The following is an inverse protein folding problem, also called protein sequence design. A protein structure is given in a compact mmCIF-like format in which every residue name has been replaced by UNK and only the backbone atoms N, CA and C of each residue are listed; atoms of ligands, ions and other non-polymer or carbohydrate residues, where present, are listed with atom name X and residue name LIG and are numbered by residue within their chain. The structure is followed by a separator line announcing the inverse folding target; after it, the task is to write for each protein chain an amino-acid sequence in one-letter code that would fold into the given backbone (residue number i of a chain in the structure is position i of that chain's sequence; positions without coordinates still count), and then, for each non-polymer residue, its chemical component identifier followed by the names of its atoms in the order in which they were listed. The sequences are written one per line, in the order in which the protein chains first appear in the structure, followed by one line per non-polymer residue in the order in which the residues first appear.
data_IF_953568942050
#
_entry.id   IF_953568942050
#
_cell.length_a   1.000
_cell.length_b   1.000
_cell.length_c   1.000
_cell.angle_alpha   90.00
_cell.angle_beta   90.00
_cell.angle_gamma   90.00
#
_symmetry.space_group_name_H-M   'P 1'
#
loop_
_entity.id
_entity.type
_entity.pdbx_description
1 polymer ?
#
# COMPACT_ATOMS: atom_id res chain seq x y z
N UNK A 1 11.04 -11.09 1.12
CA UNK A 1 10.59 -9.27 1.65
C UNK A 1 12.29 -9.21 2.07
N UNK A 2 12.89 -8.25 2.27
CA UNK A 2 13.56 -7.63 2.53
C UNK A 2 13.57 -7.01 3.98
N UNK A 3 14.64 -7.52 5.00
CA UNK A 3 14.58 -7.16 6.08
C UNK A 3 15.70 -6.56 6.42
N UNK A 4 15.77 -4.81 7.64
CA UNK A 4 16.81 -4.22 7.61
C UNK A 4 16.46 -3.35 9.19
N UNK A 5 17.34 -3.53 9.60
CA UNK A 5 17.25 -3.17 11.02
C UNK A 5 17.81 -1.85 11.34
N UNK A 6 16.84 -1.08 12.29
CA UNK A 6 16.88 0.66 12.58
C UNK A 6 17.44 0.45 13.63
N UNK A 7 18.61 0.68 14.95
CA UNK A 7 18.65 0.34 15.89
C UNK A 7 18.44 1.62 16.46
N UNK A 8 17.42 2.27 17.74
CA UNK A 8 17.35 3.41 18.26
C UNK A 8 17.53 3.40 19.59
N UNK A 9 18.70 4.07 20.18
CA UNK A 9 19.43 3.94 21.02
C UNK A 9 19.58 5.68 21.83
N UNK A 10 20.29 5.87 23.41
CA UNK A 10 20.17 6.90 23.81
C UNK A 10 20.68 7.90 22.92
N UNK A 11 20.45 9.21 23.42
CA UNK A 11 20.72 10.74 23.47
C UNK A 11 20.02 10.91 21.64
N UNK A 12 18.76 10.27 21.17
CA UNK A 12 18.37 10.33 19.88
C UNK A 12 19.19 9.85 19.33
N UNK A 13 20.10 8.73 19.07
CA UNK A 13 21.04 8.66 18.09
C UNK A 13 19.81 7.30 17.71
N UNK A 14 19.78 7.04 16.13
CA UNK A 14 18.86 6.35 15.28
C UNK A 14 20.59 5.57 14.38
N UNK A 15 20.73 4.51 14.11
CA UNK A 15 21.75 3.68 13.13
C UNK A 15 21.17 3.16 12.30
N UNK A 16 21.70 2.55 11.48
CA UNK A 16 21.39 1.44 10.07
C UNK A 16 22.92 0.88 9.71
N UNK A 17 22.63 -0.52 9.62
CA UNK A 17 23.91 -0.56 8.99
C UNK A 17 24.25 -0.20 7.68
N UNK A 18 25.61 -0.15 7.66
CA UNK A 18 26.21 1.28 6.05
C UNK A 18 26.01 2.51 6.31
N UNK A 19 25.37 3.21 7.03
CA UNK A 19 24.64 4.75 7.43
C UNK A 19 23.75 5.42 6.56
N UNK A 20 23.50 4.44 6.00
CA UNK A 20 21.99 4.88 4.72
C UNK A 20 21.43 3.53 4.58
N UNK A 21 20.14 3.91 4.47
CA UNK A 21 18.78 3.18 4.87
C UNK A 21 18.24 3.01 2.69
N UNK A 22 18.90 2.46 1.99
CA UNK A 22 18.38 2.04 0.76
C UNK A 22 17.34 1.15 0.65
N UNK A 23 16.02 2.09 0.25
CA UNK A 23 15.03 1.50 0.13
C UNK A 23 14.42 0.94 -1.07
N UNK A 24 15.56 0.63 -2.19
CA UNK A 24 15.65 -0.18 -3.73
C UNK A 24 15.47 0.99 -4.10
N UNK A 25 14.47 0.22 -5.46
CA UNK A 25 14.15 1.31 -6.44
C UNK A 25 12.73 1.69 -6.46
N UNK A 26 12.75 2.92 -7.49
CA UNK A 26 11.23 3.74 -7.64
C UNK A 26 10.20 2.77 -8.04
N UNK A 27 8.87 3.06 -7.17
CA UNK A 27 7.82 1.99 -7.67
C UNK A 27 7.81 0.71 -6.81
N UNK A 28 8.99 0.27 -6.50
CA UNK A 28 9.17 -0.90 -5.52
C UNK A 28 7.95 -0.73 -3.98
N UNK A 29 7.12 -1.71 -3.46
CA UNK A 29 6.27 -1.29 -2.45
C UNK A 29 6.38 -3.10 -2.40
N UNK A 30 6.11 -3.29 -0.72
CA UNK A 30 5.64 -4.74 -0.17
C UNK A 30 7.09 -5.06 0.42
N UNK A 31 8.07 -4.53 -0.09
CA UNK A 31 9.76 -5.75 -0.76
C UNK A 31 10.24 -5.40 0.86
N UNK A 32 10.34 -4.55 1.37
CA UNK A 32 10.78 -3.67 2.34
C UNK A 32 10.01 -3.51 3.89
N UNK A 33 10.93 -4.21 4.74
CA UNK A 33 10.53 -4.27 6.27
C UNK A 33 11.62 -4.06 6.87
N UNK A 34 11.40 -3.02 8.24
CA UNK A 34 12.17 -2.23 8.83
C UNK A 34 11.92 -2.76 10.07
N UNK A 35 13.03 -3.26 10.62
CA UNK A 35 13.02 -4.24 11.91
C UNK A 35 13.50 -2.90 13.39
N UNK A 36 12.75 -2.60 13.91
CA UNK A 36 13.26 -1.18 15.17
C UNK A 36 13.18 -1.77 16.20
N UNK A 37 14.54 -2.16 16.71
CA UNK A 37 15.12 -2.19 17.90
C UNK A 37 14.99 -0.99 18.63
N UNK A 38 14.45 -0.57 19.91
CA UNK A 38 14.11 -0.34 20.89
C UNK A 38 14.98 -0.25 22.00
N UNK A 39 15.94 0.50 22.28
CA UNK A 39 17.17 1.22 23.47
C UNK A 39 16.69 1.99 24.28
N UNK A 40 17.69 1.78 25.24
CA UNK A 40 17.79 3.15 26.47
C UNK A 40 16.30 3.48 27.06
N UNK A 41 15.99 4.83 26.40
CA UNK A 41 15.45 5.36 26.77
C UNK A 41 13.89 5.45 25.59
N UNK A 42 14.20 4.85 24.71
CA UNK A 42 12.85 4.16 23.85
C UNK A 42 11.97 2.78 24.09
N UNK A 43 13.01 1.91 25.04
CA UNK A 43 12.05 1.19 25.31
C UNK A 43 10.55 1.80 26.06
N UNK A 44 9.74 0.73 25.58
CA UNK A 44 8.18 1.00 25.90
C UNK A 44 7.59 2.02 25.55
N UNK A 45 8.40 2.59 24.69
CA UNK A 45 7.63 3.75 23.89
C UNK A 45 6.76 3.46 22.71
N UNK A 46 5.57 4.01 22.21
CA UNK A 46 4.93 3.99 21.04
C UNK A 46 5.55 4.73 20.63
N UNK A 47 6.43 4.29 19.33
CA UNK A 47 7.07 4.68 18.23
C UNK A 47 6.61 5.00 16.43
N UNK A 48 6.49 6.35 16.27
CA UNK A 48 5.51 7.06 14.95
C UNK A 48 7.75 6.85 14.27
N UNK A 49 7.46 6.48 12.67
CA UNK A 49 8.41 6.77 11.52
C UNK A 49 7.71 8.07 10.99
N UNK A 50 8.23 9.41 10.67
CA UNK A 50 8.35 10.27 9.69
C UNK A 50 9.21 10.45 8.91
N UNK A 51 8.60 10.37 7.40
CA UNK A 51 9.37 9.84 6.08
C UNK A 51 9.43 11.68 5.36
N UNK A 52 10.65 11.70 5.28
CA UNK A 52 10.74 12.82 3.87
C UNK A 52 11.81 12.15 2.82
N UNK A 53 11.07 12.15 2.08
CA UNK A 53 11.60 11.40 0.61
C UNK A 53 10.72 12.75 -0.64
N UNK A 54 11.34 12.60 -1.97
CA UNK A 54 10.92 13.47 -2.67
C UNK A 54 9.31 12.96 -3.12
N UNK A 55 8.74 11.43 -3.08
CA UNK A 55 7.88 10.56 -3.61
C UNK A 55 7.07 11.50 -2.37
N UNK A 56 7.32 11.59 -0.68
CA UNK A 56 6.20 11.91 0.21
C UNK A 56 6.96 12.73 1.37
N UNK A 57 6.08 12.89 2.19
CA UNK A 57 6.03 13.61 3.33
C UNK A 57 5.08 12.48 4.04
N UNK A 58 5.76 11.51 5.01
CA UNK A 58 4.54 10.79 5.47
C UNK A 58 4.59 10.26 7.15
N UNK A 59 3.63 9.91 7.63
CA UNK A 59 3.80 9.54 9.19
C UNK A 59 3.68 7.54 9.12
N UNK A 60 4.16 6.57 9.74
CA UNK A 60 4.04 5.77 9.68
C UNK A 60 4.16 4.91 11.79
N UNK A 61 3.53 4.34 11.91
CA UNK A 61 3.47 3.69 13.30
C UNK A 61 4.21 2.76 13.72
N UNK A 62 4.88 2.20 13.97
CA UNK A 62 6.04 0.96 14.48
C UNK A 62 4.89 0.08 15.18
N UNK A 63 5.17 -0.96 14.40
CA UNK A 63 3.59 -2.41 14.60
C UNK A 63 4.70 -3.39 15.42
N UNK A 64 4.76 -3.66 16.92
CA UNK A 64 5.21 -5.14 17.04
C UNK A 64 7.06 -5.05 16.63
N UNK A 65 7.65 -4.01 16.90
CA UNK A 65 8.77 -3.31 16.27
C UNK A 65 9.04 -3.67 15.07
N UNK A 66 8.14 -3.84 13.84
CA UNK A 66 8.00 -3.93 12.67
C UNK A 66 7.50 -2.22 12.35
N UNK A 67 8.28 -2.10 10.95
CA UNK A 67 7.95 -0.67 10.65
C UNK A 67 8.04 -1.08 8.72
N UNK A 68 6.90 -0.84 8.37
CA UNK A 68 6.20 -0.98 6.57
C UNK A 68 6.57 0.13 6.45
N UNK A 69 7.13 0.06 4.71
CA UNK A 69 7.41 1.13 4.09
C UNK A 69 6.28 1.31 3.44
N UNK A 70 5.80 2.87 3.49
CA UNK A 70 4.74 3.08 2.46
C UNK A 70 4.85 3.20 1.18
N UNK A 71 4.24 2.89 0.44
CA UNK A 71 4.29 2.64 -1.13
C UNK A 71 4.82 4.46 -1.42
N UNK A 72 4.20 5.57 -1.23
CA UNK A 72 4.47 6.59 -1.61
C UNK A 72 5.72 7.10 -1.19
N UNK A 73 6.19 6.26 -0.24
CA UNK A 73 7.91 6.62 0.21
C UNK A 73 8.89 6.46 -0.79
N UNK A 74 8.38 5.10 -1.38
CA UNK A 74 9.29 4.88 -2.89
C UNK A 74 8.93 4.74 -3.99
N UNK A 75 8.17 6.12 -4.33
CA UNK A 75 7.08 6.44 -5.72
C UNK A 75 7.91 7.26 -6.43
N UNK A 76 8.83 8.00 -5.71
CA UNK A 76 10.09 8.96 -6.81
C UNK A 76 11.18 8.65 -6.09
N UNK A 77 12.32 8.77 -7.20
CA UNK A 77 13.86 8.20 -6.82
C UNK A 77 14.41 9.93 -5.95
N UNK A 78 15.09 9.35 -5.12
CA UNK A 78 15.69 10.22 -4.60
C UNK A 78 16.56 10.50 -3.34
N UNK A 79 17.39 11.00 -3.04
CA UNK A 79 17.30 10.98 -1.49
C UNK A 79 16.61 11.42 -0.44
N UNK A 80 16.43 11.41 0.94
CA UNK A 80 15.33 11.59 1.78
C UNK A 80 15.75 11.47 3.12
N UNK A 81 15.38 11.41 4.29
CA UNK A 81 15.70 11.41 5.29
C UNK A 81 14.02 10.76 6.22
N UNK A 82 14.46 9.64 7.65
CA UNK A 82 13.66 9.02 8.35
C UNK A 82 13.95 9.67 9.70
N UNK A 83 12.74 10.50 10.52
CA UNK A 83 13.20 10.28 11.84
C UNK A 83 12.09 10.21 12.42
N UNK A 84 12.44 9.71 13.93
CA UNK A 84 11.44 8.61 14.64
C UNK A 84 11.48 9.83 16.16
N UNK A 85 9.61 9.09 16.06
CA UNK A 85 9.21 9.90 17.69
C UNK A 85 8.43 9.12 18.27
N UNK A 86 9.10 8.68 19.57
CA UNK A 86 8.58 7.54 20.65
C UNK A 86 7.89 8.54 21.73
N UNK A 87 6.61 8.13 22.35
CA UNK A 87 5.92 8.52 23.12
C UNK A 87 5.29 7.65 23.95
N UNK A 88 5.21 8.13 25.43
CA UNK A 88 3.85 7.03 26.12
C UNK A 88 3.02 8.05 27.00
N UNK A 89 2.85 9.62 26.49
CA UNK A 89 1.90 10.27 27.15
C UNK A 89 2.71 11.15 27.67
N UNK A 90 3.75 10.52 28.27
CA UNK A 90 4.12 12.27 29.20
C UNK A 90 5.51 12.48 28.84
N UNK A 91 6.08 11.44 28.13
CA UNK A 91 7.61 12.09 27.94
C UNK A 91 7.80 11.91 26.33
N UNK A 92 8.16 12.53 25.50
CA UNK A 92 8.64 12.24 23.99
C UNK A 92 9.79 12.43 23.59
N UNK A 93 10.53 11.45 22.69
CA UNK A 93 11.91 11.48 22.12
C UNK A 93 11.96 11.62 20.83
N UNK A 94 13.05 11.93 20.61
CA UNK A 94 13.08 12.08 18.89
C UNK A 94 14.57 11.69 18.37
N UNK A 95 14.59 11.30 17.40
CA UNK A 95 16.06 10.28 17.00
C UNK A 95 16.37 11.62 15.99
N UNK A 96 18.04 11.54 15.53
CA UNK A 96 18.20 12.02 14.75
C UNK A 96 17.71 11.27 13.24
N UNK A 97 18.23 12.58 12.36
CA UNK A 97 18.05 12.02 10.82
C UNK A 97 18.38 10.98 10.85
N UNK A 98 17.84 9.38 10.43
CA UNK A 98 18.52 8.53 9.34
C UNK A 98 17.92 8.66 7.19
N UNK A 99 19.72 8.92 7.21
CA UNK A 99 19.44 9.09 5.38
C UNK A 99 18.85 7.95 5.27
N UNK A 100 17.88 8.00 3.88
CA UNK A 100 17.25 6.82 2.74
C UNK A 100 18.03 7.61 1.49
N UNK A 101 17.60 6.70 0.91
CA UNK A 101 17.71 6.85 -0.57
C UNK A 101 16.27 5.54 -1.48
N UNK A 102 16.21 6.36 -2.02
CA UNK A 102 15.11 5.53 -3.10
C UNK A 102 16.09 5.59 -4.65
N UNK A 103 16.43 4.23 -5.19
CA UNK A 103 17.10 4.35 -5.92
C UNK A 103 16.31 4.38 -7.63
N UNK A 104 16.92 5.28 -8.92
CA UNK A 104 16.22 5.10 -10.03
C UNK A 104 16.38 4.27 -10.92
N UNK A 105 15.79 3.63 -11.56
CA UNK A 105 16.04 2.88 -12.42
C UNK A 105 15.72 3.23 -14.23
N UNK A 106 16.58 2.37 -15.26
CA UNK A 106 16.10 3.32 -16.34
C UNK A 106 14.74 3.10 -16.99
N UNK A 107 14.01 2.52 -16.05
CA UNK A 107 12.44 2.27 -16.62
C UNK A 107 11.53 2.88 -16.27
N UNK A 108 11.98 3.91 -14.97
CA UNK A 108 11.92 5.08 -13.88
C UNK A 108 11.77 6.39 -14.71
N UNK A 109 12.69 6.72 -15.14
CA UNK A 109 13.63 7.90 -15.48
C UNK A 109 13.07 9.04 -16.16
N UNK A 110 11.93 8.90 -16.72
CA UNK A 110 10.95 9.55 -17.52
C UNK A 110 9.55 9.40 -17.37
N UNK A 111 9.20 9.11 -15.97
CA UNK A 111 7.98 8.81 -16.29
C UNK A 111 6.44 8.43 -16.75
N UNK A 112 7.52 7.11 -16.82
CA UNK A 112 7.21 5.80 -17.66
C UNK A 112 6.61 4.98 -16.58
N UNK A 113 6.34 5.30 -15.47
CA UNK A 113 5.09 4.63 -14.93
C UNK A 113 4.01 4.95 -14.85
N UNK A 114 2.67 4.50 -14.94
CA UNK A 114 1.96 5.42 -14.75
C UNK A 114 1.77 5.98 -13.48
N UNK A 115 1.11 7.12 -13.66
CA UNK A 115 0.88 7.18 -11.80
C UNK A 115 0.21 6.14 -11.05
N UNK A 116 1.14 5.81 -9.69
CA UNK A 116 -0.18 5.13 -8.65
C UNK A 116 -0.96 5.36 -9.00
N UNK A 117 -1.50 3.70 -9.59
CA UNK A 117 -3.11 3.65 -9.83
C UNK A 117 -3.67 4.37 -8.38
N UNK A 118 -5.29 4.97 -9.10
CA UNK A 118 -5.63 5.82 -7.81
C UNK A 118 -6.19 4.31 -6.11
N UNK A 119 -5.99 4.74 -5.43
CA UNK A 119 -6.15 3.90 -4.17
C UNK A 119 -7.26 2.75 -4.34
N UNK A 120 -8.70 3.32 -5.36
CA UNK A 120 -9.42 2.72 -5.49
C UNK A 120 -9.23 1.45 -6.43
N UNK A 121 -8.23 1.52 -7.54
CA UNK A 121 -7.52 0.70 -8.52
C UNK A 121 -6.62 -0.19 -7.56
N UNK A 122 -5.65 0.59 -6.61
CA UNK A 122 -4.88 -0.35 -6.10
C UNK A 122 -5.42 -1.96 -4.84
N UNK A 123 -6.96 -1.05 -4.69
CA UNK A 123 -7.60 -1.74 -3.69
C UNK A 123 -8.08 -2.77 -4.35
N UNK A 124 -8.54 -2.82 -5.81
CA UNK A 124 -9.43 -3.52 -6.94
C UNK A 124 -7.79 -4.53 -7.37
N UNK A 125 -7.36 -4.41 -7.71
CA UNK A 125 -5.91 -5.38 -8.01
C UNK A 125 -5.22 -6.19 -7.16
N UNK A 126 -5.33 -5.28 -5.73
CA UNK A 126 -5.56 -6.12 -4.33
C UNK A 126 -6.15 -7.06 -4.18
N UNK A 127 -7.46 -7.21 -4.04
CA UNK A 127 -8.30 -7.87 -4.32
C UNK A 127 -8.54 -9.19 -5.33
N UNK A 128 -7.95 -8.73 -6.34
CA UNK A 128 -7.63 -9.57 -7.79
C UNK A 128 -6.71 -10.32 -7.98
N UNK A 129 -5.29 -10.00 -7.26
CA UNK A 129 -4.15 -10.20 -7.39
C UNK A 129 -3.88 -11.47 -6.15
N UNK A 130 -4.46 -11.12 -4.88
CA UNK A 130 -4.39 -12.14 -3.86
C UNK A 130 -4.92 -13.90 -4.02
N UNK A 131 -5.93 -13.63 -4.95
CA UNK A 131 -6.62 -15.19 -5.11
C UNK A 131 -7.87 -15.81 -4.37
N UNK A 132 -7.43 -14.43 -3.31
CA UNK A 132 -8.36 -14.52 -1.75
C UNK A 132 -9.66 -14.54 -2.39
N UNK A 133 -10.49 -15.42 -2.92
CA UNK A 133 -11.80 -15.58 -2.89
C UNK A 133 -12.81 -15.31 -3.48
N UNK A 134 -12.59 -14.26 -4.29
CA UNK A 134 -13.91 -14.17 -5.37
C UNK A 134 -14.05 -14.84 -5.91
N UNK A 135 -15.04 -15.53 -5.54
CA UNK A 135 -16.05 -16.77 -6.66
C UNK A 135 -16.40 -16.03 -8.03
N UNK A 136 -16.08 -17.38 -9.02
CA UNK A 136 -16.33 -17.24 -10.51
C UNK A 136 -17.64 -15.69 -10.49
N UNK A 137 -18.45 -16.76 -9.76
CA UNK A 137 -20.39 -15.46 -9.76
C UNK A 137 -19.55 -14.31 -9.72
N UNK A 138 -18.74 -13.85 -8.24
CA UNK A 138 -18.43 -12.28 -8.14
C UNK A 138 -17.53 -11.74 -8.81
N UNK A 139 -16.66 -11.96 -9.35
CA UNK A 139 -15.91 -11.99 -10.63
C UNK A 139 -16.88 -11.59 -12.02
N UNK A 140 -17.80 -12.32 -12.23
CA UNK A 140 -19.17 -12.21 -13.34
C UNK A 140 -19.62 -10.78 -13.16
N UNK A 141 -20.15 -11.04 -11.94
CA UNK A 141 -21.44 -10.03 -11.43
C UNK A 141 -20.86 -8.46 -11.08
N UNK A 142 -19.21 -8.39 -11.00
CA UNK A 142 -18.04 -7.02 -11.07
C UNK A 142 -17.96 -7.04 -12.25
N UNK A 143 -17.70 -7.39 -13.53
CA UNK A 143 -17.26 -7.70 -14.19
C UNK A 143 -18.62 -7.22 -15.20
N UNK A 144 -19.56 -7.45 -15.05
CA UNK A 144 -20.98 -6.57 -15.70
C UNK A 144 -21.46 -5.62 -15.44
N UNK A 145 -21.28 -5.13 -14.01
CA UNK A 145 -21.13 -3.80 -13.14
C UNK A 145 -20.16 -3.24 -14.15
N UNK A 146 -18.75 -3.19 -14.45
CA UNK A 146 -17.88 -2.56 -14.68
C UNK A 146 -18.14 -2.05 -16.43
N UNK A 147 -18.56 -3.08 -16.98
CA UNK A 147 -19.46 -3.07 -18.33
C UNK A 147 -20.36 -1.86 -18.42
N UNK A 148 -21.71 -2.16 -17.53
CA UNK A 148 -22.64 -0.85 -17.43
C UNK A 148 -21.95 0.39 -17.20
N UNK A 149 -20.94 0.91 -16.18
CA UNK A 149 -20.34 1.73 -16.40
C UNK A 149 -19.74 2.60 -16.97
N UNK A 150 -18.94 1.31 -18.18
CA UNK A 150 -17.86 1.72 -19.50
C UNK A 150 -18.71 2.26 -20.37
N UNK A 151 -20.29 1.67 -20.32
CA UNK A 151 -21.05 2.16 -21.41
C UNK A 151 -20.71 3.39 -22.06
N UNK A 152 -20.43 3.71 -23.17
CA UNK A 152 -20.10 4.72 -23.87
C UNK A 152 -18.66 4.89 -24.04
N UNK A 153 -17.85 4.70 -23.28
CA UNK A 153 -16.46 4.74 -23.33
C UNK A 153 -15.45 3.78 -23.85
N UNK A 154 -15.26 3.62 -25.22
CA UNK A 154 -13.88 3.03 -25.34
C UNK A 154 -13.26 1.84 -25.14
N UNK A 155 -12.26 2.87 -24.54
CA UNK A 155 -11.30 2.79 -23.61
C UNK A 155 -10.95 1.89 -22.36
N UNK A 156 -12.15 2.27 -21.89
CA UNK A 156 -13.11 1.92 -21.03
C UNK A 156 -13.56 0.09 -20.61
N UNK A 157 -14.41 -0.24 -22.04
CA UNK A 157 -14.93 -1.21 -22.72
C UNK A 157 -13.44 -2.27 -23.02
N UNK A 158 -13.00 -1.76 -23.68
CA UNK A 158 -11.50 -2.18 -23.85
C UNK A 158 -10.61 -2.86 -22.69
N UNK A 159 -10.85 -1.99 -21.65
CA UNK A 159 -10.21 -2.51 -20.52
C UNK A 159 -11.06 -3.89 -19.79
N UNK A 160 -12.23 -3.19 -19.59
CA UNK A 160 -13.18 -4.77 -19.46
C UNK A 160 -13.18 -5.75 -19.43
N UNK A 161 -12.70 -5.72 -21.02
CA UNK A 161 -12.30 -7.15 -21.79
C UNK A 161 -11.18 -7.61 -21.88
N UNK A 162 -9.74 -6.63 -21.62
CA UNK A 162 -8.64 -7.66 -20.98
C UNK A 162 -8.50 -8.18 -19.65
N UNK A 163 -9.81 -7.19 -18.82
CA UNK A 163 -9.80 -7.94 -17.73
C UNK A 163 -10.65 -9.47 -17.38
N UNK A 164 -11.96 -9.37 -18.43
CA UNK A 164 -12.40 -10.86 -18.87
C UNK A 164 -11.80 -11.58 -19.17
N UNK A 165 -10.83 -11.68 -19.82
CA UNK A 165 -9.53 -12.72 -20.84
C UNK A 165 -8.51 -12.81 -19.39
N UNK A 166 -8.15 -12.33 -18.10
CA UNK A 166 -7.68 -11.99 -17.52
C UNK A 166 -8.07 -12.92 -16.90
N UNK A 167 -9.51 -13.16 -16.57
CA UNK A 167 -10.07 -14.35 -15.29
C UNK A 167 -10.92 -15.37 -15.97
N UNK A 168 -9.90 -15.84 -17.54
CA UNK A 168 -10.16 -17.03 -18.19
C UNK A 168 -11.62 -16.76 -19.09
N UNK A 169 -12.12 -15.97 -19.27
CA UNK A 169 -13.70 -15.57 -19.91
C UNK A 169 -14.25 -15.84 -19.17
N UNK A 170 -14.59 -15.36 -18.04
CA UNK A 170 -15.97 -16.10 -17.57
C UNK A 170 -17.49 -15.87 -18.26
N UNK A 171 -18.15 -16.97 -18.47
CA UNK A 171 -19.34 -16.85 -19.09
C UNK A 171 -20.60 -15.96 -18.62
N UNK A 172 -21.17 -15.22 -19.20
CA UNK A 172 -22.20 -14.01 -18.80
C UNK A 172 -23.05 -15.47 -17.72
N UNK A 173 -23.50 -14.99 -16.41
CA UNK A 173 -24.21 -16.16 -15.94
C UNK A 173 -25.66 -16.25 -16.25
N UNK A 174 -26.28 -17.18 -16.73
CA UNK A 174 -27.57 -17.48 -17.23
C UNK A 174 -28.45 -17.25 -16.86
N UNK A 175 -28.55 -16.68 -15.37
CA UNK A 175 -29.38 -15.76 -14.47
C UNK A 175 -29.28 -14.78 -14.07
N UNK A 176 -30.03 -13.59 -14.16
CA UNK A 176 -30.74 -12.39 -13.66
C UNK A 176 -29.88 -11.48 -13.24
N UNK A 177 -28.41 -11.21 -13.60
CA UNK A 177 -27.35 -11.10 -12.39
C UNK A 177 -28.16 -9.89 -11.30
N UNK A 178 -28.75 -8.99 -12.01
CA UNK A 178 -29.44 -7.45 -11.26
C UNK A 178 -29.93 -8.19 -10.11
N UNK A 179 -30.51 -9.59 -10.21
CA UNK A 179 -31.53 -10.19 -8.39
C UNK A 179 -30.45 -10.42 -7.68
N UNK A 180 -29.41 -11.01 -8.13
CA UNK A 180 -28.45 -11.50 -7.44
C UNK A 180 -27.28 -10.14 -6.72
N UNK A 181 -27.29 -9.19 -7.55
CA UNK A 181 -26.54 -7.64 -6.62
C UNK A 181 -27.40 -7.17 -5.72
N UNK A 182 -28.99 -6.79 -6.68
CA UNK A 182 -29.64 -6.70 -5.97
C UNK A 182 -30.33 -6.96 -4.37
N UNK A 183 -29.90 -8.23 -3.89
CA UNK A 183 -30.23 -8.90 -2.66
C UNK A 183 -28.71 -8.63 -1.78
N UNK A 184 -27.47 -8.90 -2.70
CA UNK A 184 -26.57 -8.80 -1.74
C UNK A 184 -26.34 -7.40 -1.30
N UNK A 185 -26.51 -6.17 -2.11
CA UNK A 185 -26.89 -4.70 -1.87
C UNK A 185 -27.58 -4.55 -0.45
N UNK A 186 -29.01 -4.72 -1.01
CA UNK A 186 -30.16 -4.90 -0.19
C UNK A 186 -30.03 -5.62 0.94
N UNK A 187 -29.33 -6.54 1.35
CA UNK A 187 -29.03 -7.95 2.71
C UNK A 187 -28.33 -6.80 3.39
N UNK A 188 -27.05 -6.49 2.19
CA UNK A 188 -26.26 -5.23 3.55
C UNK A 188 -26.57 -4.12 4.31
N UNK A 189 -27.60 -3.43 3.48
CA UNK A 189 -27.97 -1.91 3.60
C UNK A 189 -29.07 -2.55 4.97
N UNK A 190 -29.85 -3.53 4.74
CA UNK A 190 -30.81 -4.03 5.70
C UNK A 190 -30.20 -4.29 7.44
N UNK A 191 -28.99 -5.01 6.75
CA UNK A 191 -28.43 -5.42 8.12
C UNK A 191 -27.57 -4.52 8.99
N UNK A 192 -27.36 -3.26 8.06
CA UNK A 192 -26.23 -2.59 8.95
C UNK A 192 -27.42 -1.06 9.73
N UNK A 193 -28.25 -1.12 9.40
CA UNK A 193 -29.60 -0.02 10.07
C UNK A 193 -30.03 -0.92 11.71
N UNK A 194 -29.64 -1.77 12.11
CA UNK A 194 -30.02 -2.17 13.48
C UNK A 194 -28.68 -2.65 14.50
N UNK A 195 -28.23 -1.28 14.92
CA UNK A 195 -27.26 -1.20 16.14
C UNK A 195 -27.60 0.51 16.31
#
# INVERSE_FOLDING_TARGET
MNEMTIRLDRNGAAAVPGGQLLLGYAGNRGNYRLRIEQRGEWKGLTVCAHWHTPGASAATLVENGILTVPAAVTAVPGAGCLTFEGTDGSRTVTSADVRCKVCANSGTAEGAMPAPATPAWEALVGLLGTGGGITTAEKQALLAVLRLLAAGNDAAMEACDRLATLWGNPQPPKENVFAVLGQAILGKMILGRNK
#
